data_IF_927444188017
#
_entry.id   IF_927444188017
#
_cell.length_a   1.000
_cell.length_b   1.000
_cell.length_c   1.000
_cell.angle_alpha   90.00
_cell.angle_beta   90.00
_cell.angle_gamma   90.00
#
_symmetry.space_group_name_H-M   'P 1'
#
loop_
_entity.id
_entity.type
_entity.pdbx_description
1 polymer ?
#
# COMPACT_ATOMS: atom_id res chain seq x y z
N UNK A 1 -9.22 -3.16 -18.12
CA UNK A 1 -7.94 -3.07 -17.77
C UNK A 1 -7.60 -4.86 -17.36
N UNK A 2 -5.81 -4.76 -17.50
CA UNK A 2 -5.42 -6.30 -17.13
C UNK A 2 -5.57 -6.52 -15.79
N UNK A 3 -5.69 -7.95 -14.78
CA UNK A 3 -5.07 -8.05 -13.72
C UNK A 3 -3.53 -7.94 -13.96
N UNK A 4 -3.15 -7.33 -12.34
CA UNK A 4 -1.48 -7.57 -12.55
C UNK A 4 -1.34 -7.46 -11.25
N UNK A 5 -0.19 -8.01 -10.87
CA UNK A 5 0.48 -8.48 -9.39
C UNK A 5 1.84 -7.73 -9.70
N UNK A 6 2.04 -7.06 -8.64
CA UNK A 6 3.95 -5.99 -8.51
C UNK A 6 4.27 -6.48 -7.46
N UNK A 7 5.22 -6.99 -7.39
CA UNK A 7 6.08 -7.12 -5.99
C UNK A 7 6.82 -6.25 -6.25
N UNK A 8 7.69 -5.40 -5.08
CA UNK A 8 8.54 -4.27 -4.77
C UNK A 8 9.25 -4.42 -3.25
N UNK A 9 10.00 -4.23 -3.46
CA UNK A 9 10.93 -4.48 -2.72
C UNK A 9 11.51 -3.38 -1.46
N UNK A 10 11.71 -3.29 0.23
CA UNK A 10 11.63 -2.32 1.01
C UNK A 10 12.55 -2.59 1.84
N UNK A 11 13.86 -1.57 2.19
CA UNK A 11 14.30 -1.88 3.61
C UNK A 11 14.19 -0.78 4.76
N UNK A 12 13.55 -2.00 6.14
CA UNK A 12 13.06 -1.03 6.63
C UNK A 12 14.27 -0.49 7.43
N UNK A 13 14.22 0.73 7.35
CA UNK A 13 15.16 2.43 7.79
C UNK A 13 14.51 2.82 8.97
N UNK A 14 15.57 3.70 9.41
CA UNK A 14 14.92 4.37 11.12
C UNK A 14 13.88 5.27 10.55
N UNK A 15 13.57 6.14 10.08
CA UNK A 15 12.01 6.81 9.52
C UNK A 15 10.94 5.71 9.51
N UNK A 16 11.38 4.52 9.22
CA UNK A 16 9.90 3.30 8.96
C UNK A 16 9.69 2.99 10.47
N UNK A 17 10.33 3.05 11.61
CA UNK A 17 10.28 2.10 12.58
C UNK A 17 9.16 2.30 13.25
N UNK A 18 8.19 2.25 14.12
CA UNK A 18 6.90 2.68 15.20
C UNK A 18 7.40 3.16 15.66
N UNK A 19 8.86 3.45 16.52
CA UNK A 19 8.85 4.23 17.72
C UNK A 19 9.09 6.11 17.21
N UNK A 20 9.50 5.85 15.96
CA UNK A 20 9.50 7.21 15.43
C UNK A 20 8.67 7.96 14.58
N UNK A 21 7.81 6.81 13.64
CA UNK A 21 6.63 7.25 13.30
C UNK A 21 5.61 7.50 14.37
N UNK A 22 5.57 7.10 15.75
CA UNK A 22 4.71 7.35 16.77
C UNK A 22 3.25 6.71 16.56
N UNK A 23 3.59 5.39 15.55
CA UNK A 23 2.41 4.70 15.90
C UNK A 23 2.50 3.08 17.26
N UNK A 24 3.88 3.20 17.54
CA UNK A 24 4.00 2.27 19.11
C UNK A 24 5.00 2.71 19.45
N UNK A 25 5.83 2.23 20.64
CA UNK A 25 7.06 2.81 20.95
C UNK A 25 8.41 1.68 21.01
N UNK A 26 8.20 0.66 19.87
CA UNK A 26 9.36 -0.27 19.65
C UNK A 26 9.57 -0.11 18.46
N UNK A 27 10.99 -0.49 18.70
CA UNK A 27 11.93 -0.01 17.22
C UNK A 27 12.33 -1.24 15.95
N UNK A 28 10.40 -1.44 15.42
CA UNK A 28 10.29 -2.10 14.61
C UNK A 28 9.36 -1.71 13.24
N UNK A 29 9.24 -2.00 12.43
CA UNK A 29 8.84 -1.82 11.24
C UNK A 29 7.18 -1.11 11.33
N UNK A 30 7.14 0.10 11.64
CA UNK A 30 5.45 0.32 11.85
C UNK A 30 4.30 0.07 10.85
N UNK A 31 3.46 -0.23 11.61
CA UNK A 31 2.62 -0.76 10.83
C UNK A 31 1.84 -0.06 9.59
N UNK A 32 1.67 1.13 10.33
CA UNK A 32 1.57 2.16 8.40
C UNK A 32 2.14 2.55 7.62
N UNK A 33 3.40 1.88 7.83
CA UNK A 33 4.63 1.51 6.75
C UNK A 33 4.47 1.09 6.21
N UNK A 34 4.28 -0.05 6.91
CA UNK A 34 4.08 -1.43 5.87
C UNK A 34 2.52 -1.06 4.87
N UNK A 35 1.67 -0.52 5.25
CA UNK A 35 0.24 -0.34 4.46
C UNK A 35 0.67 0.82 3.55
N UNK A 36 1.22 1.89 3.44
CA UNK A 36 1.69 2.53 2.62
C UNK A 36 2.45 2.30 1.75
N UNK A 37 3.20 1.05 2.09
CA UNK A 37 4.40 -0.04 1.21
C UNK A 37 3.50 -0.73 -0.19
N UNK A 38 2.12 -1.08 0.43
CA UNK A 38 0.99 -1.65 0.00
C UNK A 38 0.20 -1.33 -0.70
N UNK A 39 0.30 0.57 -0.76
CA UNK A 39 -0.67 1.59 -1.05
C UNK A 39 0.61 1.31 -2.70
N UNK A 40 1.70 1.64 -2.02
CA UNK A 40 2.83 1.97 -3.16
C UNK A 40 2.45 1.36 -4.55
N UNK A 41 2.79 -0.68 -3.93
CA UNK A 41 2.83 -1.64 -5.26
C UNK A 41 1.24 -1.81 -5.56
N UNK A 42 0.28 -1.16 -5.41
CA UNK A 42 -1.40 -0.96 -5.79
C UNK A 42 -1.12 -0.60 -6.59
N UNK A 43 -0.90 0.88 -6.38
CA UNK A 43 -0.76 1.42 -7.86
C UNK A 43 0.08 1.83 -8.63
N UNK A 44 1.24 0.92 -8.37
CA UNK A 44 2.18 0.18 -9.39
C UNK A 44 1.34 -0.52 -10.53
N UNK A 45 0.35 -1.13 -9.75
CA UNK A 45 -0.23 -2.32 -10.99
C UNK A 45 -0.90 -1.37 -12.08
N UNK A 46 -1.18 -0.15 -11.74
CA UNK A 46 -2.10 0.75 -12.65
C UNK A 46 -1.42 1.32 -13.88
N UNK A 47 -2.01 1.08 -15.04
CA UNK A 47 -1.89 2.19 -16.08
C UNK A 47 -2.88 3.07 -16.55
N UNK A 48 -2.60 4.23 -15.85
CA UNK A 48 -3.74 5.39 -16.43
C UNK A 48 -3.32 6.15 -17.15
N UNK A 49 -4.45 7.10 -17.91
CA UNK A 49 -4.27 8.54 -18.77
C UNK A 49 -3.75 9.11 -17.50
N UNK A 50 -2.67 10.14 -18.35
CA UNK A 50 -1.87 10.95 -17.49
C UNK A 50 -2.99 12.48 -16.36
N UNK A 51 -4.07 12.23 -17.00
CA UNK A 51 -5.17 13.29 -16.15
C UNK A 51 -5.79 12.69 -15.22
N UNK A 52 -5.69 11.01 -14.92
CA UNK A 52 -6.09 10.20 -13.97
C UNK A 52 -5.59 9.64 -13.00
N UNK A 53 -5.60 9.42 -11.85
CA UNK A 53 -4.99 9.02 -10.70
C UNK A 53 -5.97 8.22 -9.91
N UNK A 54 -5.29 7.10 -9.00
CA UNK A 54 -6.33 6.70 -7.88
C UNK A 54 -5.47 6.99 -6.62
N UNK A 55 -6.92 6.84 -5.49
CA UNK A 55 -6.98 7.14 -4.16
C UNK A 55 -7.29 5.90 -3.49
N UNK A 56 -6.85 5.81 -2.77
CA UNK A 56 -7.18 4.53 -1.89
C UNK A 56 -8.12 4.61 -0.93
N UNK A 57 -9.66 3.71 -0.69
CA UNK A 57 -10.67 3.98 -0.12
C UNK A 57 -10.86 2.99 1.05
N UNK A 58 -9.91 1.56 1.37
CA UNK A 58 -10.02 0.95 2.13
C UNK A 58 -9.12 -0.09 2.24
N UNK A 59 -8.80 -0.38 3.55
CA UNK A 59 -7.91 -1.23 3.77
C UNK A 59 -7.75 -1.91 4.95
N UNK A 60 -7.98 -3.26 4.90
CA UNK A 60 -8.02 -4.21 5.82
C UNK A 60 -7.07 -4.88 5.76
N UNK A 61 -6.46 -5.16 6.59
CA UNK A 61 -5.10 -6.06 6.87
C UNK A 61 -4.38 -6.51 8.12
N UNK A 62 -3.52 -7.35 8.09
CA UNK A 62 -3.06 -7.92 9.63
C UNK A 62 -2.04 -7.65 9.51
N UNK A 63 -1.29 -7.40 10.42
CA UNK A 63 0.34 -7.30 10.81
C UNK A 63 0.72 -8.18 11.61
N UNK A 64 1.53 -9.45 11.25
CA UNK A 64 1.20 -10.44 12.25
C UNK A 64 2.65 -10.69 12.81
N UNK A 65 3.82 -10.02 12.34
CA UNK A 65 4.87 -10.13 12.71
C UNK A 65 5.94 -9.11 12.42
N UNK A 66 6.83 -8.94 13.78
CA UNK A 66 7.48 -7.60 13.45
C UNK A 66 9.02 -7.95 12.73
N UNK A 67 9.30 -6.78 12.29
CA UNK A 67 10.60 -7.16 11.07
C UNK A 67 11.61 -5.68 11.98
N UNK A 68 12.80 -6.32 12.09
CA UNK A 68 13.49 -5.23 12.26
C UNK A 68 14.00 -4.31 11.69
N UNK A 69 14.98 -3.36 12.06
CA UNK A 69 15.56 -2.24 11.45
C UNK A 69 16.84 -2.90 10.84
N UNK A 70 16.47 -2.51 8.90
CA UNK A 70 17.59 -3.69 8.27
C UNK A 70 16.95 -4.04 7.81
N UNK A 71 15.84 -5.20 7.82
CA UNK A 71 15.35 -6.29 7.25
C UNK A 71 14.71 -5.54 6.04
N UNK A 72 14.70 -6.46 4.60
CA UNK A 72 14.35 -6.52 3.39
C UNK A 72 12.10 -6.79 3.43
N UNK A 73 11.94 -6.14 3.38
CA UNK A 73 10.30 -6.28 3.18
C UNK A 73 9.92 -6.42 1.82
N UNK A 74 9.37 -7.50 1.29
CA UNK A 74 9.07 -7.48 -0.06
C UNK A 74 7.22 -7.69 -0.11
N UNK A 75 7.19 -6.59 -1.05
CA UNK A 75 5.23 -6.04 -0.89
C UNK A 75 4.88 -6.72 -2.04
N UNK A 76 3.61 -7.45 -2.06
CA UNK A 76 3.21 -7.88 -3.00
C UNK A 76 1.56 -7.27 -3.40
N UNK A 77 1.03 -6.89 -4.41
CA UNK A 77 -0.33 -6.15 -4.61
C UNK A 77 -0.56 -7.06 -5.85
N UNK A 78 -1.56 -7.31 -5.61
CA UNK A 78 -2.87 -8.27 -6.68
C UNK A 78 -3.95 -7.78 -6.89
N UNK A 79 -3.61 -7.20 -7.91
CA UNK A 79 -5.20 -6.92 -8.35
C UNK A 79 -6.20 -8.10 -8.57
N UNK A 80 -7.02 -8.34 -8.01
CA UNK A 80 -8.08 -9.32 -7.38
C UNK A 80 -9.99 -8.72 -8.44
N UNK A 81 -10.08 -7.80 -8.72
CA UNK A 81 -11.17 -7.17 -9.53
C UNK A 81 -11.04 -5.93 -9.68
N UNK A 82 -12.20 -5.90 -10.97
CA UNK A 82 -12.10 -4.29 -11.34
C UNK A 82 -13.63 -4.03 -11.65
N UNK A 83 -13.97 -2.87 -11.17
CA UNK A 83 -15.68 -2.45 -11.51
C UNK A 83 -15.53 -1.62 -11.59
N UNK A 84 -15.78 -0.88 -13.21
CA UNK A 84 -15.18 0.40 -13.34
C UNK A 84 -14.58 0.96 -12.85
N UNK A 85 -14.59 2.22 -12.04
CA UNK A 85 -13.63 3.36 -11.51
C UNK A 85 -12.70 2.46 -10.33
N UNK A 86 -13.40 1.16 -9.31
CA UNK A 86 -13.18 0.72 -8.05
C UNK A 86 -11.85 -0.28 -8.48
N UNK A 87 -11.03 -0.73 -8.14
CA UNK A 87 -10.32 -1.43 -8.21
C UNK A 87 -9.70 -2.25 -6.79
N UNK A 88 -9.77 -3.68 -6.71
CA UNK A 88 -10.07 -4.90 -5.27
C UNK A 88 -8.19 -4.98 -5.65
N UNK A 89 -7.59 -5.18 -4.30
CA UNK A 89 -6.86 -5.91 -4.46
C UNK A 89 -6.24 -6.86 -3.23
N UNK A 90 -5.96 -8.12 -3.26
CA UNK A 90 -4.80 -8.35 -2.14
C UNK A 90 -3.80 -8.22 -2.09
N UNK A 91 -3.33 -7.96 -0.91
CA UNK A 91 -2.15 -7.23 -0.31
C UNK A 91 -1.09 -8.29 0.74
N UNK A 92 -0.06 -8.01 0.32
CA UNK A 92 0.66 -8.66 1.61
C UNK A 92 2.34 -8.51 1.54
N UNK A 93 2.84 -8.68 2.92
CA UNK A 93 4.02 -8.59 2.80
C UNK A 93 5.07 -9.52 3.51
N UNK A 94 6.44 -9.49 2.84
CA UNK A 94 7.21 -11.23 3.24
C UNK A 94 8.62 -10.22 3.99
N UNK A 95 8.96 -11.07 5.06
CA UNK A 95 10.67 -11.00 5.49
C UNK A 95 11.19 -12.60 5.05
N UNK A 96 12.14 -12.60 4.42
CA UNK A 96 12.72 -14.29 4.19
C UNK A 96 11.84 -15.33 3.91
N UNK A 97 10.64 -14.88 2.73
CA UNK A 97 9.60 -15.37 2.47
C UNK A 97 8.98 -15.84 3.14
N UNK A 98 8.50 -15.43 4.60
CA UNK A 98 7.26 -15.55 5.72
C UNK A 98 6.66 -13.92 5.69
N UNK A 99 5.52 -14.49 5.84
CA UNK A 99 4.28 -13.44 5.42
C UNK A 99 4.34 -12.89 6.93
N UNK A 100 4.66 -11.40 6.52
CA UNK A 100 4.62 -10.31 8.40
C UNK A 100 3.58 -10.15 8.31
N UNK A 101 2.36 -9.84 7.21
CA UNK A 101 1.37 -9.25 6.75
C UNK A 101 0.19 -9.67 5.56
N UNK A 102 -1.06 -9.43 5.77
CA UNK A 102 -1.93 -9.15 4.56
C UNK A 102 -2.93 -9.15 4.85
N UNK A 103 -3.67 -8.62 3.72
CA UNK A 103 -5.36 -8.58 3.53
C UNK A 103 -5.52 -7.71 2.34
N UNK A 104 -7.02 -6.88 2.27
CA UNK A 104 -7.16 -6.60 1.06
C UNK A 104 -7.13 -5.06 0.99
N UNK A 105 -7.53 -4.20 -0.18
CA UNK A 105 -7.35 -2.90 -0.28
C UNK A 105 -8.30 -2.74 -1.38
N UNK A 106 -8.63 -1.67 -1.54
CA UNK A 106 -9.68 -1.23 -2.72
C UNK A 106 -8.66 0.45 -2.84
N UNK A 107 -9.44 0.56 -4.44
CA UNK A 107 -8.36 2.12 -4.45
C UNK A 107 -9.45 2.47 -5.80
N UNK A 108 -9.82 3.97 -6.43
CA UNK A 108 -10.78 4.71 -7.01
C UNK A 108 -10.09 4.85 -7.65
N UNK A 109 -10.51 4.92 -8.85
CA UNK A 109 -9.84 5.70 -10.04
C UNK A 109 -10.68 7.10 -10.62
N UNK A 110 -10.01 8.54 -10.04
CA UNK A 110 -10.73 9.55 -10.47
C UNK A 110 -9.79 10.49 -11.26
N UNK A 111 -10.52 11.55 -11.52
CA UNK A 111 -9.94 12.36 -12.44
C UNK A 111 -9.10 13.11 -11.07
N UNK A 112 -8.04 13.76 -11.54
CA UNK A 112 -6.78 14.28 -10.45
C UNK A 112 -7.43 15.56 -10.36
N UNK A 113 -7.39 16.26 -11.18
CA UNK A 113 -7.53 17.73 -11.26
C UNK A 113 -8.66 18.25 -10.64
N UNK A 114 -9.99 17.20 -11.10
CA UNK A 114 -11.40 17.74 -10.49
C UNK A 114 -11.19 17.09 -8.90
N UNK A 115 -10.81 16.10 -8.66
CA UNK A 115 -10.00 15.77 -7.39
C UNK A 115 -9.91 16.89 -5.98
N UNK A 116 -8.91 17.12 -6.69
CA UNK A 116 -7.72 18.19 -5.70
C UNK A 116 -8.93 19.49 -6.01
N UNK A 117 -9.33 19.89 -7.16
CA UNK A 117 -10.35 20.80 -6.66
C UNK A 117 -11.60 20.85 -5.85
N UNK A 118 -12.21 20.02 -6.26
CA UNK A 118 -13.20 19.41 -5.30
C UNK A 118 -12.62 19.56 -3.47
N UNK A 119 -11.54 19.25 -3.60
CA UNK A 119 -11.59 18.59 -1.65
C UNK A 119 -10.91 20.03 -1.48
N UNK A 120 -10.04 21.39 -2.20
CA UNK A 120 -9.58 22.50 -1.48
C UNK A 120 -10.92 23.36 -1.92
N UNK A 121 -12.06 23.21 -2.48
CA UNK A 121 -13.38 23.97 -2.99
C UNK A 121 -13.48 24.65 -1.33
N UNK A 122 -13.70 25.81 -0.98
CA UNK A 122 -14.16 27.17 -0.06
C UNK A 122 -15.84 27.34 -0.59
#
# INVERSE_FOLDING_TARGET
>A
MDLKTIRIQRVVEKQNLASVMKSGSLDVLATPQMIAWMEEAACLCLELEESKTSVGISMNVSHDMASPLGATITIEAKMVNVDGRKIDYEVQAFQDGKSIGKGVHSRFVVDAQKFIDKTYQK
#
